data_IF_274141252072
#
_entry.id   IF_274141252072
#
_cell.length_a   1.000
_cell.length_b   1.000
_cell.length_c   1.000
_cell.angle_alpha   90.00
_cell.angle_beta   90.00
_cell.angle_gamma   90.00
#
_symmetry.space_group_name_H-M   'P 1'
#
loop_
_entity.id
_entity.type
_entity.pdbx_description
1 polymer ?
#
# COMPACT_ATOMS: atom_id res chain seq x y z
N UNK A 1 7.32 -35.64 2.07
CA UNK A 1 6.56 -34.51 1.41
C UNK A 1 6.02 -33.59 3.01
N UNK A 2 6.10 -34.07 4.08
CA UNK A 2 5.59 -33.28 5.21
C UNK A 2 6.88 -32.75 5.74
N UNK A 3 7.91 -33.27 5.73
CA UNK A 3 8.99 -33.20 6.16
C UNK A 3 9.35 -31.42 6.00
N UNK A 4 9.16 -31.66 4.19
CA UNK A 4 9.40 -30.00 3.54
C UNK A 4 8.69 -29.03 4.32
N UNK A 5 7.46 -28.98 4.47
CA UNK A 5 7.01 -28.29 5.08
C UNK A 5 7.30 -27.84 6.79
N UNK A 6 7.84 -28.66 7.17
CA UNK A 6 8.11 -28.90 8.80
C UNK A 6 9.59 -28.32 8.84
N UNK A 7 10.55 -28.48 8.00
CA UNK A 7 11.61 -27.65 7.76
C UNK A 7 11.82 -26.13 7.20
N UNK A 8 10.25 -26.22 6.14
CA UNK A 8 10.60 -24.45 5.92
C UNK A 8 9.40 -23.63 6.14
N UNK A 9 9.17 -24.42 7.17
CA UNK A 9 8.12 -23.71 8.15
C UNK A 9 8.74 -22.20 8.52
N UNK A 10 9.40 -21.71 9.30
CA UNK A 10 10.05 -20.48 9.47
C UNK A 10 9.83 -19.77 8.34
N UNK A 11 10.58 -19.94 6.90
CA UNK A 11 10.94 -19.46 5.68
C UNK A 11 9.05 -18.84 5.04
N UNK A 12 7.89 -20.30 5.61
CA UNK A 12 6.92 -19.74 4.96
C UNK A 12 6.27 -18.59 5.65
N UNK A 13 6.31 -19.02 7.09
CA UNK A 13 6.21 -17.84 7.87
C UNK A 13 6.38 -16.30 7.99
N UNK A 14 7.51 -16.23 7.56
CA UNK A 14 8.13 -15.06 7.59
C UNK A 14 7.43 -14.41 5.55
N UNK A 15 7.48 -15.43 4.86
CA UNK A 15 6.72 -15.16 3.58
C UNK A 15 5.56 -14.20 3.39
N UNK A 16 4.83 -15.01 5.03
CA UNK A 16 3.39 -14.88 4.73
C UNK A 16 3.17 -13.11 5.40
N UNK A 17 4.10 -13.05 6.20
CA UNK A 17 4.56 -12.15 7.62
C UNK A 17 4.53 -10.62 6.25
N UNK A 18 5.44 -11.05 5.39
CA UNK A 18 5.40 -9.84 4.13
C UNK A 18 4.82 -9.69 3.18
N UNK A 19 4.35 -10.60 2.82
CA UNK A 19 2.74 -10.59 2.09
C UNK A 19 1.76 -9.79 2.63
N UNK A 20 1.03 -10.40 3.87
CA UNK A 20 0.17 -9.62 4.58
C UNK A 20 0.74 -8.13 4.26
N UNK A 21 1.61 -7.64 4.60
CA UNK A 21 1.82 -6.03 4.37
C UNK A 21 1.39 -5.49 3.55
N UNK A 22 2.13 -6.34 2.34
CA UNK A 22 1.72 -5.87 0.95
C UNK A 22 0.45 -5.65 0.73
N UNK A 23 -0.40 -6.78 0.81
CA UNK A 23 -1.92 -6.81 0.71
C UNK A 23 -2.41 -5.27 1.76
N UNK A 24 -1.80 -5.16 2.40
CA UNK A 24 -2.55 -4.37 3.66
C UNK A 24 -2.10 -2.96 2.81
N UNK A 25 -1.07 -2.84 2.05
CA UNK A 25 -0.93 -1.46 1.21
C UNK A 25 -1.43 -1.66 0.16
N UNK A 26 -1.90 -2.74 -0.50
CA UNK A 26 -2.87 -2.56 -1.74
C UNK A 26 -4.02 -1.98 -1.28
N UNK A 27 -4.76 -3.01 -0.15
CA UNK A 27 -5.93 -2.66 0.34
C UNK A 27 -6.45 -1.23 1.00
N UNK A 28 -5.10 -0.38 1.52
CA UNK A 28 -5.02 0.45 1.91
C UNK A 28 -5.60 1.71 0.61
N UNK A 29 -4.48 1.27 -0.51
CA UNK A 29 -4.08 2.19 -2.12
C UNK A 29 -5.88 2.35 -2.64
N UNK A 30 -6.73 1.18 -2.64
CA UNK A 30 -7.71 0.78 -3.04
C UNK A 30 -8.60 1.99 -2.30
N UNK A 31 -8.83 1.64 -1.38
CA UNK A 31 -10.01 2.25 -0.01
C UNK A 31 -8.91 3.93 -0.68
N UNK A 32 -8.27 4.02 -0.28
CA UNK A 32 -7.70 5.50 -0.78
C UNK A 32 -8.33 6.10 -2.11
N UNK A 33 -8.27 5.79 -3.24
CA UNK A 33 -8.73 5.87 -4.38
C UNK A 33 -9.86 5.11 -4.83
N UNK A 34 -10.81 5.16 -3.68
CA UNK A 34 -12.37 4.84 -3.93
C UNK A 34 -12.46 6.21 -2.68
N UNK A 35 -11.97 6.85 -1.92
CA UNK A 35 -12.46 7.64 -1.14
C UNK A 35 -11.58 9.11 -1.83
N UNK A 36 -11.68 9.14 -3.00
CA UNK A 36 -10.80 10.49 -3.39
C UNK A 36 -9.83 10.93 -2.36
N UNK A 37 -9.31 10.06 -1.72
CA UNK A 37 -7.87 10.54 -1.16
C UNK A 37 -7.43 11.35 -1.67
N UNK A 38 -6.30 12.38 -1.98
CA UNK A 38 -5.65 12.84 -3.24
C UNK A 38 -4.20 12.28 -2.48
N UNK A 39 -3.12 11.71 -3.19
CA UNK A 39 -1.89 11.58 -2.76
C UNK A 39 -1.28 12.61 -2.46
N UNK A 40 -1.82 13.53 -2.14
CA UNK A 40 -0.84 15.05 -1.40
C UNK A 40 -2.00 15.27 -0.39
N UNK A 41 -1.42 14.93 1.04
CA UNK A 41 -2.14 15.10 2.09
C UNK A 41 -2.90 16.42 2.47
N UNK A 42 -2.58 17.43 1.96
CA UNK A 42 -2.78 18.61 2.18
C UNK A 42 -3.79 19.61 1.40
N UNK A 43 -4.39 18.74 0.63
CA UNK A 43 -5.72 19.66 -0.70
C UNK A 43 -4.57 20.03 -1.48
N UNK A 44 -5.64 20.25 -2.01
CA UNK A 44 -5.09 21.57 -3.37
C UNK A 44 -5.05 22.85 -3.41
N UNK A 45 -5.61 23.15 -2.04
CA UNK A 45 -5.23 24.40 -1.54
C UNK A 45 -3.57 24.76 -0.96
N UNK A 46 -3.17 23.77 -0.47
CA UNK A 46 -1.79 23.97 0.26
C UNK A 46 -0.83 22.90 -0.76
N UNK A 47 -1.30 22.64 -1.72
CA UNK A 47 -0.40 21.80 -2.87
C UNK A 47 0.84 22.63 -2.99
N UNK A 48 2.61 21.71 -2.62
CA UNK A 48 3.51 22.62 -3.58
C UNK A 48 3.23 22.76 -5.47
N UNK A 49 2.18 22.21 -5.82
CA UNK A 49 2.18 22.00 -7.24
C UNK A 49 0.93 22.70 -7.83
N UNK A 50 0.09 23.58 -6.55
CA UNK A 50 -0.99 23.96 -7.22
C UNK A 50 -1.30 25.27 -8.42
N UNK A 51 0.22 25.63 -8.30
CA UNK A 51 0.28 26.82 -9.13
C UNK A 51 0.14 26.24 -11.27
N UNK A 52 0.40 24.82 -10.51
CA UNK A 52 0.42 24.14 -11.81
C UNK A 52 -0.81 23.50 -12.17
N UNK A 53 -1.39 23.05 -11.25
CA UNK A 53 -2.93 22.42 -11.10
C UNK A 53 -3.51 23.21 -11.49
N UNK A 54 -4.00 24.48 -11.38
CA UNK A 54 -4.91 25.73 -11.38
C UNK A 54 -4.70 26.66 -12.51
N UNK A 55 -3.66 25.96 -13.45
CA UNK A 55 -3.20 27.21 -15.05
C UNK A 55 -4.13 26.40 -15.84
N UNK A 56 -4.71 27.15 -15.71
CA UNK A 56 -5.88 27.75 -16.95
C UNK A 56 -6.52 25.97 -17.60
#
# INVERSE_FOLDING_TARGET
>A
MLEFFLTNLPTIIVGAIVFTVIVLVFIKLIKDKINHKSSCGCGCAHCPSAGACHHN
#
